data_IF_614951040927
#
_entry.id   IF_614951040927
#
_cell.length_a   1.000
_cell.length_b   1.000
_cell.length_c   1.000
_cell.angle_alpha   90.00
_cell.angle_beta   90.00
_cell.angle_gamma   90.00
#
_symmetry.space_group_name_H-M   'P 1'
#
loop_
_entity.id
_entity.type
_entity.pdbx_description
1 polymer ?
#
# COMPACT_ATOMS: atom_id res chain seq x y z
N UNK A 1 -8.76 -8.40 6.02
CA UNK A 1 -7.38 -8.19 5.26
C UNK A 1 -6.14 -8.23 5.93
N UNK A 2 -5.11 -8.91 5.52
CA UNK A 2 -3.61 -8.64 5.89
C UNK A 2 -2.69 -8.41 4.93
N UNK A 3 -1.79 -7.30 5.75
CA UNK A 3 -0.86 -6.65 4.93
C UNK A 3 0.45 -7.80 5.00
N UNK A 4 1.31 -7.95 4.49
CA UNK A 4 2.71 -8.71 4.33
C UNK A 4 3.75 -7.00 4.84
N UNK A 5 4.68 -8.35 5.27
CA UNK A 5 5.55 -7.12 5.81
C UNK A 5 6.48 -7.21 4.58
N UNK A 6 7.44 -6.11 4.14
CA UNK A 6 8.21 -5.71 2.93
C UNK A 6 6.72 -5.19 1.72
N UNK A 7 5.43 -5.05 2.01
CA UNK A 7 4.76 -4.60 0.99
C UNK A 7 4.97 -3.10 0.99
N UNK A 8 4.95 -2.22 -0.06
CA UNK A 8 5.16 -0.83 -1.08
C UNK A 8 4.19 -0.65 -1.29
N UNK A 9 3.92 0.41 -0.74
CA UNK A 9 2.91 1.50 -1.65
C UNK A 9 2.60 2.78 -1.81
N UNK A 10 3.15 3.54 -2.97
CA UNK A 10 3.11 4.47 -3.53
C UNK A 10 1.88 5.77 -3.21
N UNK A 11 2.54 6.55 -2.53
CA UNK A 11 2.00 8.01 -2.44
C UNK A 11 1.42 8.74 -3.37
N UNK A 12 0.13 8.93 -3.81
CA UNK A 12 0.08 10.11 -4.88
C UNK A 12 0.35 11.49 -4.58
N UNK A 13 0.74 11.81 -4.94
CA UNK A 13 1.34 13.37 -4.63
C UNK A 13 0.22 14.50 -3.61
N UNK A 14 -0.40 14.10 -3.90
CA UNK A 14 -1.21 14.96 -2.89
C UNK A 14 -1.22 14.80 -1.70
N UNK A 15 -0.86 13.28 -1.07
CA UNK A 15 -0.97 13.40 0.15
C UNK A 15 0.38 13.29 0.41
N UNK A 16 1.51 13.38 0.09
CA UNK A 16 3.18 13.06 0.35
C UNK A 16 2.90 14.02 1.51
N UNK A 17 2.60 15.48 1.22
CA UNK A 17 2.95 16.49 2.00
C UNK A 17 2.27 15.72 3.68
N UNK A 18 1.28 14.75 3.54
CA UNK A 18 0.96 13.90 5.39
C UNK A 18 2.38 13.49 5.36
N UNK A 19 3.05 12.83 5.06
CA UNK A 19 3.65 12.02 4.60
C UNK A 19 5.29 12.13 4.49
N UNK A 20 5.77 13.27 5.21
CA UNK A 20 6.99 14.06 4.70
C UNK A 20 7.59 13.81 3.50
N UNK A 21 6.61 14.33 2.54
CA UNK A 21 6.88 14.48 1.02
C UNK A 21 7.59 12.68 0.60
N UNK A 22 7.33 12.11 1.08
CA UNK A 22 7.90 10.91 0.84
C UNK A 22 7.26 10.29 -0.63
N UNK A 23 7.72 9.21 -1.46
CA UNK A 23 7.11 9.71 -2.72
C UNK A 23 6.74 7.35 -2.40
N UNK A 24 6.91 6.90 -1.25
CA UNK A 24 6.18 5.70 -1.27
C UNK A 24 6.57 5.65 0.30
N UNK A 25 6.03 4.13 1.04
CA UNK A 25 5.89 3.91 2.12
C UNK A 25 5.97 2.42 2.20
N UNK A 26 6.89 1.50 3.11
CA UNK A 26 7.08 0.30 3.22
C UNK A 26 6.71 -0.13 4.24
N UNK A 27 5.54 -1.43 4.44
CA UNK A 27 5.46 -2.03 5.60
C UNK A 27 6.11 -2.95 5.99
N UNK A 28 6.63 -2.42 7.70
CA UNK A 28 7.33 -3.36 8.63
C UNK A 28 6.86 -4.07 9.13
N UNK A 29 5.75 -3.94 9.83
CA UNK A 29 4.85 -5.12 10.45
C UNK A 29 3.49 -4.82 10.57
N UNK A 30 2.46 -5.53 10.56
CA UNK A 30 1.05 -5.31 11.31
C UNK A 30 0.95 -5.98 12.48
N UNK A 31 0.48 -5.40 13.14
CA UNK A 31 0.35 -5.67 14.76
C UNK A 31 -1.09 -5.63 15.15
N UNK A 32 -1.91 -6.62 15.08
CA UNK A 32 -3.48 -6.25 14.87
C UNK A 32 -4.08 -5.47 13.85
N UNK A 33 -4.92 -4.17 14.46
CA UNK A 33 -5.29 -3.33 13.40
C UNK A 33 -4.49 -2.07 13.27
N UNK A 34 -3.03 -2.17 14.03
CA UNK A 34 -2.00 -1.26 13.53
C UNK A 34 -1.20 -1.40 12.53
N UNK A 35 -0.63 -0.40 11.32
CA UNK A 35 0.18 -0.75 10.39
C UNK A 35 1.64 -0.17 11.00
N UNK A 36 2.67 -0.60 10.95
CA UNK A 36 4.02 0.40 11.36
C UNK A 36 4.47 -0.19 9.72
N UNK A 37 5.27 1.80 9.20
CA UNK A 37 5.93 1.77 8.05
C UNK A 37 6.89 2.23 8.16
N UNK A 38 7.84 2.08 6.87
CA UNK A 38 8.79 3.50 6.71
C UNK A 38 8.91 4.00 5.90
N UNK A 39 9.04 5.15 5.41
CA UNK A 39 9.11 6.35 4.29
C UNK A 39 10.29 5.95 3.22
N UNK A 40 10.48 5.86 2.25
CA UNK A 40 11.47 5.09 1.49
C UNK A 40 12.37 5.95 0.99
N UNK A 41 12.14 7.55 0.95
CA UNK A 41 12.98 8.66 0.68
C UNK A 41 13.67 9.53 2.14
N UNK A 42 13.19 9.18 3.38
CA UNK A 42 13.54 10.10 4.14
C UNK A 42 13.32 8.59 5.15
N UNK A 43 14.36 8.99 6.38
CA UNK A 43 14.59 8.10 7.45
C UNK A 43 13.34 8.10 8.75
N UNK A 44 12.01 8.31 8.03
CA UNK A 44 10.62 8.12 9.03
C UNK A 44 9.68 6.98 8.84
N UNK A 45 9.81 6.96 10.44
CA UNK A 45 8.98 5.57 10.19
C UNK A 45 7.66 6.61 11.09
N UNK A 46 6.31 5.35 10.34
CA UNK A 46 5.07 5.95 10.98
C UNK A 46 4.12 4.49 11.60
N UNK A 47 3.35 5.04 12.27
CA UNK A 47 2.11 4.22 12.01
C UNK A 47 0.57 4.30 12.02
N UNK A 48 0.08 3.90 11.23
CA UNK A 48 -1.50 3.59 10.85
C UNK A 48 -2.39 3.05 11.73
N UNK A 49 -4.09 3.19 11.80
CA UNK A 49 -4.65 2.03 11.61
C UNK A 49 -4.94 1.45 9.74
N UNK A 50 -4.72 -0.01 9.94
CA UNK A 50 -5.00 -0.84 8.77
C UNK A 50 -6.50 -0.18 8.23
N UNK A 51 -7.41 0.49 9.05
CA UNK A 51 -8.68 1.01 8.06
C UNK A 51 -8.05 2.48 7.47
N UNK A 52 -7.43 3.03 8.09
CA UNK A 52 -6.85 4.37 7.51
C UNK A 52 -6.09 3.97 6.46
N UNK A 53 -5.44 2.87 6.17
CA UNK A 53 -4.89 2.33 4.90
C UNK A 53 -5.66 2.59 3.66
N UNK A 54 -7.07 1.47 4.46
CA UNK A 54 -7.98 0.84 3.43
C UNK A 54 -8.70 2.04 2.55
N UNK A 55 -8.73 3.57 3.86
CA UNK A 55 -9.55 4.28 3.18
C UNK A 55 -8.63 5.48 1.95
N UNK A 56 -7.75 5.32 2.35
CA UNK A 56 -6.28 5.98 1.49
C UNK A 56 -6.61 4.93 0.11
N UNK A 57 -6.37 3.56 0.12
CA UNK A 57 -6.48 2.84 -1.16
C UNK A 57 -7.73 3.04 -1.93
N UNK A 58 -9.14 2.99 -0.88
CA UNK A 58 -10.18 3.86 -2.02
C UNK A 58 -10.67 4.76 -2.40
N UNK A 59 -9.55 5.58 -2.03
CA UNK A 59 -9.37 7.08 -2.47
C UNK A 59 -8.09 7.52 -3.58
N UNK A 60 -7.84 6.17 -4.11
CA UNK A 60 -6.79 6.23 -4.95
C UNK A 60 -5.65 7.28 -4.35
N UNK A 61 -5.49 7.56 -3.24
CA UNK A 61 -4.49 8.08 -2.46
C UNK A 61 -2.86 7.35 -2.36
N UNK A 62 -3.09 6.10 -2.14
CA UNK A 62 -2.51 5.76 -1.96
C UNK A 62 -2.32 3.93 -2.67
N UNK A 63 -1.19 3.13 -3.51
CA UNK A 63 -1.52 2.19 -4.48
C UNK A 63 -0.40 1.34 -4.18
N UNK A 64 -0.91 -0.02 -3.92
CA UNK A 64 0.04 -1.26 -3.63
C UNK A 64 0.58 -1.31 -5.15
N UNK A 65 2.24 -1.06 -4.80
CA UNK A 65 3.34 -1.81 -5.66
C UNK A 65 2.96 -2.46 -6.31
N UNK A 66 2.74 -2.86 -7.49
CA UNK A 66 2.57 -3.98 -8.19
C UNK A 66 3.65 -4.04 -9.57
N UNK A 67 4.86 -5.33 -8.63
CA UNK A 67 5.84 -5.46 -9.48
C UNK A 67 4.96 -6.23 -10.74
N UNK A 68 5.49 -5.87 -11.70
CA UNK A 68 4.96 -5.79 -13.34
C UNK A 68 4.91 -7.28 -13.59
N UNK A 69 4.81 -8.58 -12.52
CA UNK A 69 4.56 -9.93 -12.70
C UNK A 69 2.72 -10.03 -12.10
N UNK A 70 2.13 -9.37 -11.48
CA UNK A 70 0.85 -9.56 -11.19
C UNK A 70 -0.03 -9.45 -11.71
N UNK A 71 0.00 -8.57 -12.58
CA UNK A 71 -0.77 -8.31 -14.37
C UNK A 71 -0.73 -9.46 -15.12
N UNK A 72 -0.11 -10.42 -14.88
CA UNK A 72 -0.46 -11.45 -15.45
C UNK A 72 -0.96 -12.70 -15.07
N UNK A 73 -1.83 -12.41 -13.96
CA UNK A 73 -2.81 -13.11 -13.28
C UNK A 73 -4.21 -13.32 -12.90
N UNK A 74 -4.62 -12.07 -13.91
CA UNK A 74 -5.96 -11.70 -13.54
C UNK A 74 -6.52 -11.94 -15.07
N UNK A 75 -5.99 -12.17 -16.03
CA UNK A 75 -6.58 -12.49 -16.99
C UNK A 75 -7.28 -13.78 -17.08
N UNK A 76 -7.22 -14.97 -15.90
CA UNK A 76 -7.50 -16.24 -16.24
C UNK A 76 -9.15 -16.55 -15.35
N UNK A 77 -9.83 -15.77 -14.94
CA UNK A 77 -10.76 -15.74 -14.09
C UNK A 77 -11.94 -14.78 -14.36
N UNK A 78 -11.99 -14.94 -16.12
CA UNK A 78 -13.71 -14.24 -16.61
C UNK A 78 -13.96 -15.39 -17.85
N UNK A 79 -13.49 -16.51 -17.72
CA UNK A 79 -14.28 -17.35 -19.18
C UNK A 79 -14.27 -18.79 -18.79
N UNK A 80 -15.20 -18.91 -17.69
CA UNK A 80 -15.94 -20.54 -17.45
C UNK A 80 -17.72 -20.36 -17.20
N UNK A 81 -18.38 -19.56 -18.28
CA UNK A 81 -19.75 -20.17 -18.15
C UNK A 81 -20.12 -20.90 -19.47
N UNK A 82 -19.95 -22.70 -19.32
CA UNK A 82 -20.33 -23.26 -20.36
C UNK A 82 -21.43 -23.76 -19.67
#
# INVERSE_FOLDING_TARGET
MTIEAGTEYQLSECIQKNFNSAKAITVIRQTGNIIQFTLNDLNGHGSMPLQHLQYLMKKNQITKATNKRDFLNDEVEKDQIV
#
